data_IF_082987887174
#
_entry.id   IF_082987887174
#
_cell.length_a   1.000
_cell.length_b   1.000
_cell.length_c   1.000
_cell.angle_alpha   90.00
_cell.angle_beta   90.00
_cell.angle_gamma   90.00
#
_symmetry.space_group_name_H-M   'P 1'
#
loop_
_entity.id
_entity.type
_entity.pdbx_description
1 polymer ?
#
# COMPACT_ATOMS: atom_id res chain seq x y z
N UNK A 1 -26.00 -7.91 6.76
CA UNK A 1 -27.37 -7.90 7.45
C UNK A 1 -28.27 -7.34 6.75
N UNK A 2 -28.94 -7.54 6.74
CA UNK A 2 -30.69 -6.82 5.88
C UNK A 2 -31.53 -6.62 7.32
N UNK A 3 -31.95 -5.75 7.51
CA UNK A 3 -32.49 -6.04 8.19
C UNK A 3 -34.11 -4.63 8.06
N UNK A 4 -35.33 -5.17 8.92
CA UNK A 4 -36.45 -4.06 8.30
C UNK A 4 -36.11 -3.01 9.50
N UNK A 5 -36.42 -1.91 8.97
CA UNK A 5 -36.54 -0.80 9.59
C UNK A 5 -37.78 -0.64 9.82
N UNK A 6 -38.93 -0.19 10.69
CA UNK A 6 -40.13 -0.10 11.10
C UNK A 6 -40.16 1.42 11.87
N UNK A 7 -39.29 1.96 12.49
CA UNK A 7 -39.65 2.86 13.06
C UNK A 7 -38.02 4.14 12.61
N UNK A 8 -38.46 5.06 12.76
CA UNK A 8 -37.81 6.34 12.42
C UNK A 8 -36.13 6.41 13.34
N UNK A 9 -36.57 6.06 14.97
CA UNK A 9 -35.38 6.27 15.56
C UNK A 9 -34.05 5.22 16.04
N UNK A 10 -33.97 4.00 14.96
CA UNK A 10 -33.14 3.42 15.51
C UNK A 10 -31.71 4.50 15.07
N UNK A 11 -31.19 4.27 16.27
CA UNK A 11 -29.95 5.01 16.44
C UNK A 11 -28.78 4.22 15.77
N UNK A 12 -29.19 3.29 15.41
CA UNK A 12 -28.35 1.84 14.36
C UNK A 12 -27.50 2.93 12.79
N UNK A 13 -26.49 2.91 12.56
CA UNK A 13 -25.93 2.95 11.47
C UNK A 13 -25.76 2.04 10.44
N UNK A 14 -26.39 2.11 9.23
CA UNK A 14 -26.27 1.44 8.20
C UNK A 14 -25.66 2.18 7.19
N UNK A 15 -24.89 0.87 6.38
CA UNK A 15 -24.01 1.41 5.43
C UNK A 15 -24.90 2.00 3.95
N UNK A 16 -26.52 1.32 3.88
CA UNK A 16 -27.40 1.56 3.20
C UNK A 16 -28.47 1.39 3.35
N UNK A 17 -29.59 2.40 3.27
CA UNK A 17 -31.03 2.21 3.74
C UNK A 17 -31.93 2.26 2.51
N UNK A 18 -32.71 1.27 1.92
CA UNK A 18 -33.78 0.89 0.87
C UNK A 18 -34.88 1.58 1.37
N UNK A 19 -35.69 2.42 0.62
CA UNK A 19 -36.98 2.78 1.31
C UNK A 19 -37.60 3.26 0.09
N UNK A 20 -38.75 3.06 0.48
CA UNK A 20 -40.58 3.33 -0.64
C UNK A 20 -40.76 5.06 -0.09
N UNK A 21 -40.36 5.21 0.56
CA UNK A 21 -41.06 6.83 0.96
C UNK A 21 -39.38 7.98 0.18
N UNK A 22 -40.06 8.71 -0.60
CA UNK A 22 -39.45 9.40 -1.56
C UNK A 22 -39.15 10.56 -0.13
N UNK A 23 -39.48 10.90 0.65
CA UNK A 23 -38.95 12.13 1.74
C UNK A 23 -37.74 11.66 2.81
N UNK A 24 -37.92 10.56 2.91
CA UNK A 24 -36.92 9.44 3.60
C UNK A 24 -35.58 9.55 2.94
N UNK A 25 -35.67 9.36 1.78
CA UNK A 25 -34.70 8.91 0.77
C UNK A 25 -33.87 10.59 -0.02
N UNK A 26 -35.04 11.27 0.69
CA UNK A 26 -34.17 12.97 0.08
C UNK A 26 -33.40 13.53 1.32
N UNK A 27 -34.19 13.16 2.84
CA UNK A 27 -33.27 13.68 4.42
C UNK A 27 -32.05 12.66 4.54
N UNK A 28 -32.46 11.09 4.49
CA UNK A 28 -31.26 10.55 5.30
C UNK A 28 -30.39 10.23 4.18
N UNK A 29 -29.07 10.80 4.68
CA UNK A 29 -27.65 10.82 3.55
C UNK A 29 -27.94 9.06 3.89
N UNK A 30 -27.50 8.54 2.35
CA UNK A 30 -27.19 6.87 2.15
C UNK A 30 -28.15 6.60 1.58
N UNK A 31 -29.30 7.05 1.80
CA UNK A 31 -30.61 6.42 1.46
C UNK A 31 -30.81 6.14 0.00
N UNK A 32 -31.47 5.05 -0.33
CA UNK A 32 -31.56 5.26 -1.76
C UNK A 32 -33.53 4.99 -2.04
N UNK A 33 -34.02 5.44 -2.64
CA UNK A 33 -35.87 5.35 -3.16
C UNK A 33 -35.52 3.97 -3.45
N UNK A 34 -36.53 2.88 -3.77
CA UNK A 34 -36.68 2.07 -4.77
C UNK A 34 -38.40 2.16 -4.64
N UNK A 35 -38.47 1.13 -5.87
CA UNK A 35 -40.61 1.45 -6.12
C UNK A 35 -40.59 -0.09 -5.40
N UNK A 36 -41.93 0.08 -4.71
CA UNK A 36 -42.36 -1.09 -3.88
C UNK A 36 -42.42 -2.48 -4.44
N UNK A 37 -42.66 -2.91 -5.91
CA UNK A 37 -42.17 -3.97 -6.62
C UNK A 37 -40.50 -3.52 -7.08
N UNK A 38 -39.59 -3.67 -6.41
CA UNK A 38 -38.54 -3.97 -7.07
C UNK A 38 -38.04 -3.85 -8.92
N UNK A 39 -37.99 -2.68 -9.61
CA UNK A 39 -37.57 -3.03 -11.22
C UNK A 39 -35.82 -2.77 -11.35
N UNK A 40 -35.61 -3.41 -12.12
CA UNK A 40 -34.47 -3.83 -12.55
C UNK A 40 -33.44 -2.18 -12.80
N UNK A 41 -34.07 -1.11 -12.74
CA UNK A 41 -33.05 -0.12 -12.60
C UNK A 41 -32.86 0.28 -10.69
N UNK A 42 -34.28 -0.30 -9.72
CA UNK A 42 -33.42 -0.61 -8.69
C UNK A 42 -32.39 -1.21 -8.31
N UNK A 43 -32.78 -2.43 -9.01
CA UNK A 43 -31.40 -3.29 -8.35
C UNK A 43 -30.45 -2.73 -9.19
N UNK A 44 -30.10 -2.11 -10.34
CA UNK A 44 -28.42 -1.50 -10.64
C UNK A 44 -28.05 -0.19 -10.03
N UNK A 45 -29.20 0.67 -9.25
CA UNK A 45 -28.87 1.68 -8.12
C UNK A 45 -28.24 0.99 -7.32
N UNK A 46 -28.78 -0.23 -5.87
CA UNK A 46 -28.65 -0.83 -5.17
C UNK A 46 -26.93 -1.52 -5.74
N UNK A 47 -26.93 -2.10 -6.64
CA UNK A 47 -25.50 -2.96 -7.22
C UNK A 47 -24.46 -1.39 -7.61
N UNK A 48 -24.75 -0.66 -8.01
CA UNK A 48 -23.69 0.35 -8.15
C UNK A 48 -23.66 1.06 -6.68
N UNK A 49 -24.05 1.31 -5.71
CA UNK A 49 -24.06 1.64 -4.42
C UNK A 49 -23.34 0.79 -3.78
N UNK A 50 -23.58 -0.43 -3.53
CA UNK A 50 -22.97 -1.24 -2.71
C UNK A 50 -20.91 -1.61 -3.15
N UNK A 51 -20.69 -1.45 -4.85
CA UNK A 51 -20.19 -1.62 -5.58
C UNK A 51 -19.34 -0.38 -4.91
N UNK A 52 -19.81 0.99 -5.16
CA UNK A 52 -18.87 2.38 -4.58
C UNK A 52 -18.28 2.17 -3.10
N UNK A 53 -19.45 1.77 -2.35
CA UNK A 53 -18.75 1.60 -0.69
C UNK A 53 -18.25 0.74 -0.41
N UNK A 54 -18.18 -0.90 -1.42
CA UNK A 54 -17.24 -1.60 -1.16
C UNK A 54 -15.92 -1.23 -1.40
N UNK A 55 -15.76 -0.23 -2.55
CA UNK A 55 -14.28 -0.22 -3.21
C UNK A 55 -13.78 1.38 -2.57
N UNK A 56 -14.60 2.41 -1.76
CA UNK A 56 -14.47 3.06 -0.48
C UNK A 56 -13.48 2.75 0.62
N UNK A 57 -14.50 1.30 0.86
CA UNK A 57 -14.01 0.37 1.88
C UNK A 57 -12.50 -0.32 1.63
N UNK A 58 -12.00 -0.65 0.67
CA UNK A 58 -11.07 -1.43 0.25
C UNK A 58 -10.09 -0.66 -0.47
N UNK A 59 -10.01 1.03 -0.54
CA UNK A 59 -9.24 2.06 -0.53
C UNK A 59 -8.88 2.43 0.68
N UNK A 60 -9.81 2.48 1.82
CA UNK A 60 -9.89 2.86 3.75
C UNK A 60 -8.64 1.75 4.03
N UNK A 61 -8.90 0.56 4.00
CA UNK A 61 -8.01 -0.30 4.17
C UNK A 61 -6.39 -0.52 3.67
N UNK A 62 -6.79 -0.28 2.31
CA UNK A 62 -5.17 -0.36 2.08
C UNK A 62 -4.67 1.11 2.56
N UNK A 63 -4.45 2.31 2.57
CA UNK A 63 -4.15 3.27 3.14
C UNK A 63 -3.68 2.77 4.51
N UNK A 64 -4.57 2.39 5.06
CA UNK A 64 -3.86 1.61 6.67
C UNK A 64 -2.68 1.01 6.00
N UNK A 65 -2.85 -0.04 5.41
CA UNK A 65 -1.86 -0.80 5.63
C UNK A 65 -0.50 -0.06 4.72
N UNK A 66 -0.43 0.53 4.03
CA UNK A 66 0.65 1.57 3.47
C UNK A 66 1.20 1.96 5.00
N UNK A 67 -0.07 2.78 5.50
CA UNK A 67 0.70 3.11 6.85
C UNK A 67 1.62 2.66 7.92
N UNK A 68 0.86 1.39 7.97
CA UNK A 68 1.26 0.31 8.83
C UNK A 68 2.86 0.02 8.48
N UNK A 69 3.07 -0.43 7.13
CA UNK A 69 3.92 -1.28 6.71
C UNK A 69 5.48 -0.08 5.91
N UNK A 70 5.01 1.18 5.72
CA UNK A 70 6.13 2.22 5.25
C UNK A 70 5.93 3.45 6.07
N UNK A 71 6.91 3.05 7.22
CA UNK A 71 7.15 4.10 8.01
C UNK A 71 8.15 5.26 7.94
N UNK A 72 7.73 6.59 8.56
CA UNK A 72 8.56 7.33 8.42
C UNK A 72 10.27 6.82 8.75
N UNK A 73 9.97 6.65 10.51
CA UNK A 73 11.66 6.40 10.48
C UNK A 73 11.95 5.43 9.98
N UNK A 74 11.96 4.27 8.49
CA UNK A 74 12.56 4.03 7.97
C UNK A 74 12.32 4.54 5.98
N UNK A 75 12.33 5.92 6.09
CA UNK A 75 12.61 6.74 5.09
C UNK A 75 13.27 7.55 4.65
N UNK A 76 14.11 7.55 3.77
CA UNK A 76 15.56 8.46 3.07
C UNK A 76 14.59 9.12 2.12
N UNK A 77 15.22 10.55 1.97
CA UNK A 77 14.76 11.19 0.67
C UNK A 77 15.79 11.86 -0.49
N UNK A 78 15.82 11.46 -1.08
CA UNK A 78 16.77 12.34 -2.42
C UNK A 78 18.13 12.18 -1.66
N UNK A 79 18.60 11.29 -1.27
CA UNK A 79 19.83 10.56 -0.79
C UNK A 79 21.54 11.07 -1.95
N UNK A 80 22.22 11.92 -1.85
CA UNK A 80 23.10 12.01 -2.96
C UNK A 80 23.69 10.41 -2.79
N UNK A 81 23.47 10.28 -4.02
CA UNK A 81 24.63 8.83 -4.03
C UNK A 81 26.05 8.55 -4.31
N UNK A 82 26.58 9.68 -4.49
CA UNK A 82 28.66 10.04 -5.14
C UNK A 82 29.42 9.02 -4.34
N UNK A 83 28.94 8.37 -3.41
CA UNK A 83 30.06 7.78 -2.04
C UNK A 83 28.93 6.48 -2.17
N UNK A 84 27.48 5.88 -2.67
CA UNK A 84 26.92 4.78 -2.35
C UNK A 84 27.25 3.86 -3.29
N UNK A 85 27.48 2.72 -2.69
CA UNK A 85 27.23 1.72 -3.81
C UNK A 85 26.32 0.23 -3.22
N UNK A 86 25.53 -0.40 -4.06
CA UNK A 86 24.40 -0.77 -3.39
C UNK A 86 24.40 -1.72 -2.11
N UNK A 87 25.88 -2.36 -1.90
CA UNK A 87 26.02 -2.86 -0.74
C UNK A 87 26.14 -1.76 0.08
N UNK A 88 26.34 -0.84 0.40
CA UNK A 88 26.51 0.42 1.26
C UNK A 88 24.98 0.21 1.54
N UNK A 89 24.62 1.28 0.57
CA UNK A 89 22.69 0.99 0.69
C UNK A 89 22.25 0.18 1.08
N UNK A 90 22.29 -1.15 1.29
CA UNK A 90 21.68 -2.14 1.62
C UNK A 90 22.09 -2.28 3.10
N UNK A 91 23.46 -1.83 3.42
CA UNK A 91 24.17 -1.98 5.03
C UNK A 91 23.03 -0.92 5.89
N UNK A 92 23.32 -0.07 5.32
CA UNK A 92 22.61 1.77 5.56
C UNK A 92 21.06 1.01 5.98
N UNK A 93 19.72 0.65 4.93
CA UNK A 93 18.87 0.68 5.47
C UNK A 93 18.66 -0.51 6.13
N UNK A 94 19.42 -1.86 6.25
CA UNK A 94 19.15 -2.45 7.19
C UNK A 94 19.64 -2.45 8.56
N UNK A 95 20.55 -1.47 8.71
CA UNK A 95 21.13 -0.89 10.37
C UNK A 95 19.83 -0.43 10.72
N UNK A 96 19.25 0.30 9.92
CA UNK A 96 18.35 1.23 10.18
C UNK A 96 17.27 0.66 10.78
N UNK A 97 17.12 -0.37 9.91
CA UNK A 97 15.48 -1.13 10.20
C UNK A 97 15.89 -2.15 11.43
N UNK A 98 17.42 -2.47 11.67
CA UNK A 98 17.39 -3.15 13.08
C UNK A 98 17.70 -2.05 14.32
N UNK A 99 17.77 -1.18 13.98
CA UNK A 99 17.66 0.08 14.93
C UNK A 99 16.17 0.01 15.63
N UNK A 100 15.37 -0.06 14.72
CA UNK A 100 14.16 0.39 14.97
C UNK A 100 13.10 -1.02 15.54
N UNK A 101 13.60 -2.21 15.53
CA UNK A 101 13.52 -3.47 16.32
C UNK A 101 12.84 -3.93 14.90
N UNK A 102 12.45 -4.37 13.82
CA UNK A 102 12.18 -4.51 12.83
C UNK A 102 12.82 -5.74 12.41
N UNK A 103 13.93 -5.96 12.38
CA UNK A 103 15.06 -6.84 11.59
C UNK A 103 16.31 -7.88 13.12
N UNK A 104 16.62 -8.73 12.83
CA UNK A 104 17.98 -9.03 13.52
C UNK A 104 19.04 -8.75 13.13
N UNK A 105 20.68 -9.02 14.28
CA UNK A 105 21.77 -8.24 13.04
C UNK A 105 21.93 -9.45 12.24
N UNK A 106 21.46 -10.77 12.01
CA UNK A 106 21.25 -11.96 11.34
C UNK A 106 21.17 -11.91 9.85
N UNK A 107 19.83 -10.74 9.42
CA UNK A 107 19.01 -10.43 8.43
C UNK A 107 19.66 -9.84 7.49
N UNK A 108 20.78 -9.15 7.56
CA UNK A 108 22.11 -8.37 6.64
C UNK A 108 22.49 -9.78 5.72
N UNK A 109 22.80 -10.69 6.58
CA UNK A 109 23.54 -11.85 6.20
C UNK A 109 22.51 -12.80 5.20
N UNK A 110 21.27 -12.66 5.44
CA UNK A 110 19.95 -13.59 4.55
C UNK A 110 19.91 -12.45 3.27
N UNK A 111 19.94 -11.38 3.52
CA UNK A 111 19.51 -10.20 2.54
C UNK A 111 20.65 -10.36 1.31
N UNK A 112 22.16 -10.15 2.07
CA UNK A 112 23.46 -10.63 1.11
C UNK A 112 23.07 -11.99 -0.44
N UNK A 113 22.66 -12.69 1.07
CA UNK A 113 22.51 -13.81 0.54
C UNK A 113 21.39 -14.25 -0.26
N UNK A 114 20.48 -13.82 -0.44
CA UNK A 114 19.19 -13.87 -1.71
C UNK A 114 19.67 -12.84 -2.83
N UNK A 115 20.25 -11.33 -2.40
CA UNK A 115 20.88 -10.75 -3.21
C UNK A 115 22.07 -11.08 -4.49
N UNK A 116 22.79 -12.17 -3.74
CA UNK A 116 23.84 -13.29 -4.78
C UNK A 116 23.32 -14.22 -5.51
N UNK A 117 21.76 -14.80 -5.21
CA UNK A 117 21.09 -15.60 -5.88
C UNK A 117 20.46 -15.13 -7.11
N UNK A 118 19.99 -13.83 -7.22
CA UNK A 118 19.48 -13.31 -8.34
C UNK A 118 19.61 -11.82 -8.53
N UNK A 119 19.84 -10.87 -9.06
CA UNK A 119 19.13 -9.57 -8.90
C UNK A 119 17.71 -9.19 -8.41
N UNK A 120 17.88 -7.80 -7.11
CA UNK A 120 16.24 -7.65 -6.88
C UNK A 120 15.96 -6.54 -7.38
N UNK A 121 16.60 -5.69 -8.59
CA UNK A 121 16.52 -4.78 -9.32
C UNK A 121 15.84 -5.15 -10.79
N UNK A 122 14.76 -4.02 -10.68
CA UNK A 122 13.43 -4.03 -11.69
C UNK A 122 14.31 -2.79 -13.04
N UNK A 123 13.59 -3.15 -13.89
CA UNK A 123 13.91 -2.24 -15.35
C UNK A 123 12.77 -1.08 -14.71
N UNK A 124 11.70 -1.18 -14.03
CA UNK A 124 11.26 0.03 -13.49
C UNK A 124 11.97 1.47 -12.99
N UNK A 125 13.26 1.15 -12.43
CA UNK A 125 13.97 1.92 -11.69
C UNK A 125 14.19 1.55 -10.26
N UNK A 126 13.35 0.90 -9.59
CA UNK A 126 13.33 -0.15 -8.33
C UNK A 126 14.07 -0.92 -8.08
N UNK A 127 15.23 -1.09 -6.62
CA UNK A 127 15.36 -2.27 -6.27
C UNK A 127 14.32 -2.54 -5.03
N UNK A 128 14.26 -4.18 -5.04
CA UNK A 128 13.07 -4.70 -3.77
C UNK A 128 14.58 -5.67 -3.49
N UNK A 129 14.94 -5.56 -2.45
CA UNK A 129 16.05 -6.32 -1.71
C UNK A 129 15.79 -6.42 -0.35
N UNK A 130 15.56 -7.97 -0.14
CA UNK A 130 14.73 -8.35 0.86
C UNK A 130 15.42 -10.10 1.23
N UNK A 131 15.44 -10.70 2.41
CA UNK A 131 15.47 -12.21 2.76
C UNK A 131 14.60 -13.12 2.25
N UNK A 132 15.05 -14.63 2.00
CA UNK A 132 14.70 -15.27 1.62
C UNK A 132 13.24 -16.31 2.19
N UNK A 133 13.29 -15.86 3.61
CA UNK A 133 12.54 -16.52 5.12
C UNK A 133 11.59 -15.40 5.60
N UNK A 134 10.78 -15.75 5.58
CA UNK A 134 9.65 -14.38 7.03
C UNK A 134 9.99 -14.68 7.85
N UNK A 135 11.23 -14.16 8.53
CA UNK A 135 11.96 -14.25 9.80
C UNK A 135 12.10 -13.11 10.32
N UNK A 136 12.10 -12.16 9.48
CA UNK A 136 11.95 -10.74 10.41
C UNK A 136 10.81 -10.25 12.16
N UNK A 137 11.24 -9.73 12.71
CA UNK A 137 10.69 -9.65 13.75
C UNK A 137 9.25 -8.78 13.87
N UNK A 138 9.29 -8.01 13.03
CA UNK A 138 7.78 -6.56 12.06
C UNK A 138 8.43 -7.25 10.55
N UNK A 139 6.96 -6.71 9.85
CA UNK A 139 6.96 -6.46 8.77
C UNK A 139 7.30 -5.20 8.29
N UNK A 140 7.69 -4.50 7.59
CA UNK A 140 7.62 -3.39 6.72
C UNK A 140 9.05 -3.08 5.83
N UNK A 141 8.62 -2.17 5.44
CA UNK A 141 9.54 -1.54 4.22
C UNK A 141 10.02 -0.50 4.28
N UNK A 142 11.67 -0.57 4.14
CA UNK A 142 12.41 0.81 4.60
C UNK A 142 12.56 1.20 2.73
N UNK A 143 12.28 2.47 2.85
CA UNK A 143 12.51 3.53 1.50
C UNK A 143 13.65 4.19 1.55
N UNK A 144 14.07 4.21 0.24
CA UNK A 144 15.36 5.19 -0.04
C UNK A 144 15.34 5.48 -1.31
N UNK A 145 15.10 7.12 -1.68
CA UNK A 145 14.83 7.55 -2.99
C UNK A 145 16.43 8.56 -2.77
N UNK A 146 16.60 8.46 -4.38
CA UNK A 146 18.58 9.03 -4.60
C UNK A 146 17.99 10.20 -5.75
N UNK A 147 18.95 11.07 -5.30
CA UNK A 147 18.97 12.30 -6.01
C UNK A 147 19.43 12.05 -7.62
N UNK A 148 20.50 11.22 -7.95
CA UNK A 148 20.63 10.64 -9.28
C UNK A 148 20.69 8.83 -8.91
N UNK A 149 20.53 8.55 -10.19
CA UNK A 149 20.34 6.62 -10.35
C UNK A 149 21.64 6.23 -10.29
N UNK A 150 21.86 5.19 -9.78
CA UNK A 150 22.88 4.50 -9.14
C UNK A 150 22.89 3.21 -10.44
N UNK A 151 23.54 2.25 -10.39
CA UNK A 151 23.58 1.05 -11.44
C UNK A 151 23.68 0.14 -10.04
N UNK A 152 22.67 -0.98 -9.98
CA UNK A 152 22.91 -1.83 -9.45
C UNK A 152 22.37 -3.40 -10.66
N UNK A 153 23.77 -3.74 -10.20
CA UNK A 153 23.93 -4.67 -11.49
C UNK A 153 23.72 -3.62 -12.81
N UNK A 154 22.99 -4.03 -14.01
CA UNK A 154 22.90 -3.70 -15.19
C UNK A 154 21.92 -2.36 -15.20
N UNK A 155 21.12 -1.98 -14.15
CA UNK A 155 19.65 -1.62 -14.29
C UNK A 155 20.20 -0.21 -13.48
N UNK A 156 19.45 0.97 -14.36
CA UNK A 156 19.48 2.47 -13.17
C UNK A 156 18.57 2.21 -12.08
N UNK A 157 18.67 2.74 -10.85
CA UNK A 157 17.72 2.23 -9.88
C UNK A 157 17.43 4.03 -9.39
N UNK A 158 16.40 4.38 -9.06
CA UNK A 158 16.62 5.46 -7.86
C UNK A 158 15.97 5.13 -6.99
N UNK A 159 15.10 4.29 -6.87
CA UNK A 159 14.52 3.86 -5.74
C UNK A 159 14.59 2.33 -4.64
N UNK A 160 14.72 2.35 -3.59
CA UNK A 160 15.42 1.13 -2.89
C UNK A 160 13.99 1.17 -1.94
N UNK A 161 13.83 0.12 -2.09
CA UNK A 161 12.55 -0.51 -1.31
C UNK A 161 12.71 -1.74 -0.41
N UNK A 162 13.68 -1.83 1.00
CA UNK A 162 14.05 -2.74 1.58
C UNK A 162 13.17 -3.64 2.04
N UNK A 163 12.64 -5.32 2.09
CA UNK A 163 11.64 -5.68 2.73
C UNK A 163 12.04 -6.54 3.72
N UNK A 164 11.43 -6.39 4.60
CA UNK A 164 11.07 -7.23 6.11
C UNK A 164 9.79 -7.99 5.71
N UNK A 165 9.76 -8.67 6.40
CA UNK A 165 8.22 -10.07 6.63
C UNK A 165 8.55 -10.57 7.67
N UNK A 166 7.82 -10.81 8.52
CA UNK A 166 7.28 -11.45 9.86
C UNK A 166 6.57 -12.52 9.92
N UNK A 167 6.64 -13.44 10.16
CA UNK A 167 5.76 -14.56 10.50
C UNK A 167 4.33 -14.54 10.78
N UNK A 168 4.04 -13.19 11.68
CA UNK A 168 3.09 -13.25 12.57
C UNK A 168 1.85 -12.24 11.57
N UNK A 169 2.54 -11.90 10.46
CA UNK A 169 1.18 -11.08 9.55
C UNK A 169 1.79 -11.46 8.19
N UNK A 170 2.57 -12.72 7.82
CA UNK A 170 2.85 -12.82 6.50
C UNK A 170 1.69 -12.82 5.50
N UNK A 171 0.63 -13.62 5.64
CA UNK A 171 -0.23 -13.07 4.52
C UNK A 171 -0.37 -12.03 4.19
N UNK A 172 -0.63 -11.15 5.62
CA UNK A 172 -1.87 -9.47 5.57
C UNK A 172 -0.85 -8.87 4.44
N UNK A 173 0.55 -8.42 4.89
CA UNK A 173 1.97 -8.26 4.24
C UNK A 173 2.09 -8.05 2.85
N UNK A 174 1.59 -10.23 2.27
CA UNK A 174 1.62 -10.45 1.55
C UNK A 174 1.19 -9.78 0.28
N UNK A 175 -0.12 -9.54 0.77
CA UNK A 175 -1.51 -8.77 -0.09
C UNK A 175 -1.31 -7.51 -0.09
N UNK A 176 -0.60 -6.58 0.58
CA UNK A 176 -0.22 -5.39 0.86
C UNK A 176 0.83 -5.13 -0.45
N UNK A 177 2.22 -6.11 -0.22
CA UNK A 177 2.95 -6.38 -0.74
C UNK A 177 2.86 -6.35 -2.77
N UNK A 178 1.61 -7.26 -2.63
CA UNK A 178 2.28 -7.70 -3.95
C UNK A 178 1.26 -6.71 -4.78
N UNK A 179 0.37 -5.67 -4.70
CA UNK A 179 -0.29 -4.94 -4.94
C UNK A 179 1.09 -3.63 -5.22
N UNK A 180 2.11 -3.29 -3.69
CA UNK A 180 2.82 -2.29 -3.84
C UNK A 180 3.86 -2.38 -5.30
N UNK A 181 4.71 -3.67 -5.93
CA UNK A 181 5.09 -4.32 -6.42
C UNK A 181 4.54 -4.35 -7.76
N UNK A 182 3.36 -4.53 -8.13
CA UNK A 182 2.06 -4.22 -9.02
C UNK A 182 2.60 -2.71 -9.68
N UNK A 183 2.18 -1.78 -8.26
CA UNK A 183 2.71 -0.21 -9.01
C UNK A 183 4.02 0.48 -9.27
N UNK A 184 5.17 -0.52 -8.35
CA UNK A 184 6.02 -0.13 -8.71
C UNK A 184 7.16 -0.78 -9.93
N UNK A 185 6.41 -1.76 -10.45
CA UNK A 185 6.62 -2.27 -11.84
C UNK A 185 6.77 -0.97 -12.68
N UNK A 186 5.71 -0.30 -12.82
CA UNK A 186 5.27 0.47 -14.16
C UNK A 186 6.32 1.57 -13.67
N UNK A 187 7.31 1.55 -15.19
CA UNK A 187 7.69 3.43 -15.00
C UNK A 187 7.80 4.52 -14.77
N UNK A 188 6.54 4.96 -15.18
CA UNK A 188 5.99 6.11 -14.67
C UNK A 188 5.82 6.57 -13.21
N UNK A 189 4.90 4.86 -12.64
CA UNK A 189 4.96 5.36 -11.36
C UNK A 189 6.17 5.76 -10.51
N UNK A 190 7.21 5.02 -10.69
CA UNK A 190 8.21 4.37 -9.93
C UNK A 190 9.57 5.46 -10.40
N UNK A 191 9.13 6.42 -11.32
CA UNK A 191 9.38 7.63 -11.58
C UNK A 191 8.77 8.97 -10.96
N UNK A 192 7.50 9.12 -11.09
CA UNK A 192 6.84 9.78 -9.96
C UNK A 192 6.95 9.80 -8.31
N UNK A 193 6.79 8.36 -7.90
CA UNK A 193 7.41 8.08 -6.46
C UNK A 193 8.86 8.70 -6.08
N UNK A 194 9.66 8.66 -7.51
CA UNK A 194 11.31 9.10 -7.00
C UNK A 194 11.34 10.62 -7.31
N UNK A 195 10.60 11.28 -6.99
CA UNK A 195 10.15 12.73 -7.63
C UNK A 195 9.66 13.29 -6.11
N UNK A 196 9.50 12.49 -4.96
CA UNK A 196 8.31 12.80 -4.06
C UNK A 196 9.91 13.77 -3.25
N UNK A 197 9.22 15.06 -2.55
CA UNK A 197 10.34 15.89 -2.17
C UNK A 197 9.93 15.15 -0.11
N UNK A 198 8.79 14.93 0.04
CA UNK A 198 9.65 14.35 1.57
C UNK A 198 8.22 13.19 1.46
N UNK A 199 8.52 12.59 2.97
CA UNK A 199 7.84 11.24 3.50
C UNK A 199 6.48 11.47 2.88
N UNK A 200 5.60 12.32 3.39
CA UNK A 200 4.64 12.44 3.10
C UNK A 200 3.66 12.99 1.56
N UNK A 201 4.49 13.22 0.94
CA UNK A 201 3.97 13.45 -1.05
C UNK A 201 4.30 12.12 -0.84
N UNK A 202 5.57 11.25 -0.68
CA UNK A 202 6.21 9.81 -1.14
C UNK A 202 4.72 8.69 -1.11
N UNK A 203 4.08 8.98 0.25
CA UNK A 203 2.86 8.23 0.60
C UNK A 203 1.80 8.74 0.17
N UNK A 204 1.47 10.14 0.04
CA UNK A 204 0.18 10.56 -0.92
C UNK A 204 -0.03 9.70 -2.42
N UNK A 205 1.34 10.44 -3.07
CA UNK A 205 1.56 9.57 -4.28
C UNK A 205 1.13 8.22 -4.36
N UNK A 206 1.69 7.00 -3.37
CA UNK A 206 1.32 5.83 -3.34
C UNK A 206 0.26 5.54 -3.22
N UNK A 207 -0.57 6.61 -2.46
CA UNK A 207 -2.08 5.84 -2.04
C UNK A 207 -2.61 6.34 -3.09
N UNK A 208 -2.80 7.20 -3.89
CA UNK A 208 -3.35 7.59 -5.20
C UNK A 208 -2.93 6.50 -6.33
N UNK A 209 -1.67 6.09 -6.34
CA UNK A 209 -1.59 5.08 -7.38
C UNK A 209 -2.41 3.91 -6.89
N UNK A 210 -2.54 3.22 -5.61
CA UNK A 210 -3.36 2.30 -5.29
C UNK A 210 -4.34 2.65 -5.19
N UNK A 211 -5.26 3.45 -5.61
CA UNK A 211 -6.75 3.65 -5.85
C UNK A 211 -6.97 3.52 -7.28
N UNK A 212 -6.00 4.36 -7.86
CA UNK A 212 -6.41 4.45 -9.62
C UNK A 212 -5.83 2.90 -10.39
N UNK A 213 -5.44 1.78 -9.53
CA UNK A 213 -4.52 0.70 -9.93
C UNK A 213 -5.86 -0.48 -10.17
N UNK A 214 -6.82 -0.34 -10.56
CA UNK A 214 -8.49 -1.34 -10.86
C UNK A 214 -8.84 -1.24 -12.32
#
# INVERSE_FOLDING_TARGET
>A
TIKLIENEDSEENFDIILTTNRDIALEKAGSIFIHPLLTTKDIKKISNRIQTKKKILENHLRGQQIDRYIVRSLYANQIDPSELTPAKIREQMISKMEKQTFVTPEFKEKVEKRERMAPTSFPSGIAIPHSIKNDALQSGVSIMTLQEPIYWNDVKIKIIALVAISKKDATEFNDFFEKFVEIVSEPINTKRLSMAESFEEFIQKLKMMMEESE
#
